data_IF_828806725822
#
_entry.id   IF_828806725822
#
_cell.length_a   1.000
_cell.length_b   1.000
_cell.length_c   1.000
_cell.angle_alpha   90.00
_cell.angle_beta   90.00
_cell.angle_gamma   90.00
#
_symmetry.space_group_name_H-M   'P 1'
#
loop_
_entity.id
_entity.type
_entity.pdbx_description
1 polymer ?
#
# COMPACT_ATOMS: atom_id res chain seq x y z
N UNK A 1 0.81 15.64 19.21
CA UNK A 1 2.06 16.04 19.90
C UNK A 1 2.24 17.36 19.72
N UNK A 2 2.23 18.23 20.65
CA UNK A 2 2.66 19.47 21.09
C UNK A 2 3.38 20.19 20.45
N UNK A 3 3.06 20.96 19.78
CA UNK A 3 3.57 21.83 18.60
C UNK A 3 4.15 21.73 17.11
N UNK A 4 3.25 20.61 17.04
CA UNK A 4 3.15 20.06 15.30
C UNK A 4 2.17 20.41 14.89
N UNK A 5 2.18 20.80 13.38
CA UNK A 5 1.05 21.14 12.73
C UNK A 5 0.84 20.23 11.95
N UNK A 6 -0.62 19.28 12.30
CA UNK A 6 -1.68 18.10 10.98
C UNK A 6 -2.21 19.05 10.20
N UNK A 7 -1.84 18.01 9.29
CA UNK A 7 -2.93 18.26 8.15
C UNK A 7 -4.30 18.77 8.47
N UNK A 8 -4.90 19.34 7.79
CA UNK A 8 -6.22 19.41 7.84
C UNK A 8 -6.38 18.37 6.68
N UNK A 9 -7.74 17.58 6.66
CA UNK A 9 -8.18 16.40 5.43
C UNK A 9 -9.43 17.71 5.34
N UNK A 10 -9.78 17.25 3.87
CA UNK A 10 -10.71 17.83 2.59
C UNK A 10 -12.08 17.26 2.42
N UNK A 11 -12.57 17.14 2.30
CA UNK A 11 -14.35 16.48 1.05
C UNK A 11 -13.80 16.92 -0.04
N UNK A 12 -14.57 16.25 -1.26
CA UNK A 12 -14.99 16.25 -2.43
C UNK A 12 -15.64 17.52 -2.97
N UNK A 13 -16.19 17.74 -1.96
CA UNK A 13 -16.62 18.86 -1.94
C UNK A 13 -16.26 20.18 -1.79
N UNK A 14 -14.74 20.05 -1.16
CA UNK A 14 -13.35 21.32 -1.26
C UNK A 14 -13.63 21.46 0.30
N UNK A 15 -14.85 21.52 1.28
CA UNK A 15 -14.99 21.45 2.76
C UNK A 15 -13.65 20.48 3.55
N UNK A 16 -13.46 21.57 4.65
CA UNK A 16 -12.71 20.62 5.41
C UNK A 16 -13.39 20.07 6.52
N UNK A 17 -12.89 18.97 6.88
CA UNK A 17 -13.46 18.57 7.88
C UNK A 17 -13.43 18.81 9.13
N UNK A 18 -14.91 18.90 10.28
CA UNK A 18 -14.86 19.35 10.89
C UNK A 18 -13.57 18.82 12.26
N UNK A 19 -13.05 19.50 12.63
CA UNK A 19 -11.37 18.94 14.08
C UNK A 19 -10.48 18.97 12.88
N UNK A 20 -10.69 18.96 11.73
CA UNK A 20 -9.25 18.92 10.74
C UNK A 20 -9.19 17.18 10.45
N UNK A 21 -9.60 16.44 11.06
CA UNK A 21 -9.90 14.62 10.60
C UNK A 21 -11.08 13.87 11.79
N UNK A 22 -11.39 12.73 11.30
CA UNK A 22 -12.40 11.87 11.90
C UNK A 22 -11.05 11.20 13.04
N UNK A 23 -11.16 11.45 14.47
CA UNK A 23 -10.39 10.45 15.33
C UNK A 23 -10.26 9.16 15.59
N UNK A 24 -9.67 8.42 15.26
CA UNK A 24 -9.99 6.97 15.37
C UNK A 24 -9.18 6.05 16.84
N UNK A 25 -9.33 5.48 17.76
CA UNK A 25 -8.32 4.91 18.28
C UNK A 25 -6.96 4.35 17.87
N UNK A 26 -6.02 4.86 18.72
CA UNK A 26 -4.54 4.71 18.15
C UNK A 26 -3.99 2.91 17.51
N UNK A 27 -4.62 2.09 18.33
CA UNK A 27 -4.64 0.41 17.67
C UNK A 27 -5.83 0.24 16.44
N UNK A 28 -6.21 0.73 15.70
CA UNK A 28 -7.10 0.73 14.75
C UNK A 28 -6.71 1.87 13.71
N UNK A 29 -7.09 2.85 13.68
CA UNK A 29 -6.93 4.22 12.34
C UNK A 29 -6.12 5.68 12.52
N UNK A 30 -5.89 5.26 14.21
CA UNK A 30 -5.67 6.61 14.64
C UNK A 30 -4.60 6.88 14.33
N UNK A 31 -3.17 6.34 14.28
CA UNK A 31 -1.72 6.77 13.92
C UNK A 31 -1.66 8.05 12.99
N UNK A 32 -0.83 8.61 13.25
CA UNK A 32 -0.35 9.73 12.94
C UNK A 32 1.69 10.24 12.16
N UNK A 33 1.48 10.46 11.31
CA UNK A 33 2.85 10.26 10.97
C UNK A 33 3.39 10.64 9.46
N UNK A 34 4.27 11.19 9.29
CA UNK A 34 4.69 11.77 7.51
C UNK A 34 4.80 10.42 7.20
N UNK A 35 4.83 10.55 5.76
CA UNK A 35 5.46 9.80 4.62
C UNK A 35 6.64 8.72 4.77
N UNK A 36 7.59 10.13 4.97
CA UNK A 36 9.19 9.44 5.45
C UNK A 36 9.00 8.84 6.64
N UNK A 37 8.31 9.15 7.82
CA UNK A 37 8.35 8.26 9.08
C UNK A 37 8.03 6.52 8.52
N UNK A 38 6.89 6.84 8.18
CA UNK A 38 5.85 5.23 7.81
C UNK A 38 7.20 4.87 6.73
N UNK A 39 7.74 5.82 5.46
CA UNK A 39 8.57 4.36 5.11
C UNK A 39 9.28 3.88 5.42
N UNK A 40 10.15 4.67 6.63
CA UNK A 40 11.00 4.26 7.50
C UNK A 40 11.02 2.99 8.19
N UNK A 41 10.09 3.34 8.38
CA UNK A 41 9.17 2.17 9.31
C UNK A 41 8.91 0.81 8.67
N UNK A 42 8.64 0.90 7.85
CA UNK A 42 8.62 -0.13 6.66
C UNK A 42 9.75 -1.12 5.93
N UNK A 43 10.75 -0.11 5.99
CA UNK A 43 12.12 -0.01 5.72
C UNK A 43 12.46 -1.05 6.71
N UNK A 44 12.21 -0.59 8.03
CA UNK A 44 12.95 -1.25 9.17
C UNK A 44 12.03 -2.82 9.74
N UNK A 45 10.92 -2.93 9.34
CA UNK A 45 9.97 -3.94 8.96
C UNK A 45 10.58 -5.10 7.99
N UNK A 46 10.98 -4.49 6.75
CA UNK A 46 11.19 -5.47 5.76
C UNK A 46 12.67 -5.70 5.73
N UNK A 47 13.62 -5.17 6.31
CA UNK A 47 15.18 -6.28 7.41
C UNK A 47 14.85 -6.93 8.26
N UNK A 48 14.01 -6.28 8.69
CA UNK A 48 13.79 -7.68 10.52
C UNK A 48 13.70 -8.61 9.95
N UNK A 49 12.32 -8.67 8.59
CA UNK A 49 12.09 -10.00 8.67
C UNK A 49 12.95 -11.13 7.51
N UNK A 50 14.21 -9.99 7.24
CA UNK A 50 15.09 -10.83 6.53
C UNK A 50 16.26 -10.95 7.55
N UNK A 51 16.51 -10.49 8.90
CA UNK A 51 17.12 -10.55 9.46
C UNK A 51 17.27 -11.53 11.22
N UNK A 52 17.95 -12.44 11.53
CA UNK A 52 17.75 -12.95 12.60
C UNK A 52 17.59 -12.07 13.79
N UNK A 53 18.45 -11.12 14.01
CA UNK A 53 18.75 -9.85 14.87
C UNK A 53 17.13 -9.27 15.38
N UNK A 54 16.57 -8.65 13.98
CA UNK A 54 15.53 -8.31 13.76
C UNK A 54 16.11 -6.63 13.30
N UNK A 55 15.23 -5.58 13.02
CA UNK A 55 16.06 -4.19 12.70
C UNK A 55 15.06 -3.11 13.49
N UNK A 56 15.94 -2.19 13.73
CA UNK A 56 15.31 -0.92 14.76
C UNK A 56 14.87 -1.58 16.31
N UNK A 57 13.62 -1.02 16.34
CA UNK A 57 12.83 -1.60 17.31
C UNK A 57 12.00 -2.61 17.19
N UNK A 58 12.13 -3.95 15.44
CA UNK A 58 11.24 -4.65 15.23
C UNK A 58 12.22 -5.91 15.31
N UNK A 59 11.51 -7.00 16.18
CA UNK A 59 12.38 -8.37 15.89
C UNK A 59 11.94 -9.47 14.71
N UNK A 60 12.78 -9.86 14.28
CA UNK A 60 12.90 -10.99 13.46
C UNK A 60 11.29 -11.66 13.42
N UNK A 61 10.90 -12.32 14.69
CA UNK A 61 9.61 -12.98 14.59
C UNK A 61 8.46 -12.28 14.57
N UNK A 62 8.68 -10.60 15.11
CA UNK A 62 7.43 -9.79 14.78
C UNK A 62 7.13 -9.84 13.04
N UNK A 63 8.60 -10.03 12.87
CA UNK A 63 8.28 -9.17 10.87
C UNK A 63 7.94 -10.23 10.15
N UNK A 64 8.52 -11.66 11.02
CA UNK A 64 7.99 -12.89 10.24
C UNK A 64 6.14 -13.26 10.37
N UNK A 65 6.03 -12.87 11.79
CA UNK A 65 4.45 -13.06 11.73
C UNK A 65 3.24 -11.85 10.98
N UNK A 66 4.37 -10.39 10.82
CA UNK A 66 3.60 -9.32 10.26
C UNK A 66 3.45 -9.90 8.61
N UNK A 67 4.16 -10.18 8.04
CA UNK A 67 4.98 -10.41 6.74
C UNK A 67 4.62 -12.16 6.50
N UNK A 68 4.25 -12.63 6.52
CA UNK A 68 3.97 -14.21 6.24
C UNK A 68 2.60 -14.27 6.73
N UNK A 69 1.93 -14.60 4.82
CA UNK A 69 -0.07 -14.31 5.36
C UNK A 69 -0.02 -15.52 5.99
N UNK A 70 -1.39 -15.43 6.38
CA UNK A 70 -2.64 -16.04 6.68
C UNK A 70 -2.96 -17.11 5.44
N UNK A 71 -3.86 -17.89 5.71
CA UNK A 71 -5.40 -18.15 4.89
C UNK A 71 -5.99 -17.20 4.20
N UNK A 72 -6.36 -17.41 3.26
CA UNK A 72 -7.03 -16.19 2.08
C UNK A 72 -8.58 -16.13 2.32
N UNK A 73 -9.16 -15.56 3.77
CA UNK A 73 -10.49 -15.47 3.57
C UNK A 73 -11.27 -14.42 3.19
N UNK A 74 -10.93 -14.24 1.88
CA UNK A 74 -11.31 -13.37 0.83
C UNK A 74 -10.58 -12.20 0.50
N UNK A 75 -9.66 -12.02 1.20
CA UNK A 75 -8.46 -11.12 0.97
C UNK A 75 -8.09 -10.81 -0.23
N UNK A 76 -8.09 -12.07 -1.14
CA UNK A 76 -7.71 -12.56 -2.33
C UNK A 76 -8.60 -11.34 -3.50
N UNK A 77 -9.96 -11.84 -2.86
CA UNK A 77 -10.95 -11.11 -3.83
C UNK A 77 -11.08 -9.81 -3.55
N UNK A 78 -10.62 -9.18 -2.65
CA UNK A 78 -10.84 -7.88 -2.07
C UNK A 78 -9.79 -6.98 -2.65
N UNK A 79 -8.49 -7.41 -2.32
CA UNK A 79 -7.39 -6.54 -2.62
C UNK A 79 -6.14 -7.11 -2.99
N UNK A 80 -6.99 -8.00 -3.94
CA UNK A 80 -5.73 -9.22 -4.82
C UNK A 80 -4.55 -9.63 -3.86
N UNK A 81 -4.50 -9.54 -2.64
CA UNK A 81 -3.26 -10.10 -1.67
C UNK A 81 -4.12 -10.77 -0.39
N UNK A 82 -2.96 -11.52 0.58
CA UNK A 82 -3.37 -11.93 1.17
C UNK A 82 -3.38 -11.01 2.54
N UNK A 83 -4.52 -11.77 3.48
CA UNK A 83 -3.68 -10.89 5.13
C UNK A 83 -2.61 -11.53 5.94
N UNK A 84 -1.73 -10.32 6.25
CA UNK A 84 -0.96 -10.99 7.20
C UNK A 84 -1.32 -10.30 8.84
N UNK A 85 -0.66 -10.11 9.80
CA UNK A 85 -0.84 -9.47 10.95
C UNK A 85 -0.73 -7.88 10.70
N UNK A 86 -1.61 -6.97 10.33
CA UNK A 86 -2.41 -5.57 10.27
C UNK A 86 -1.79 -4.84 8.37
N UNK A 87 -1.18 -6.10 7.96
CA UNK A 87 -0.35 -5.55 6.46
C UNK A 87 -1.03 -6.42 5.41
N UNK A 88 -1.32 -6.25 4.45
CA UNK A 88 -1.62 -7.20 2.93
C UNK A 88 -0.30 -7.60 2.31
N UNK A 89 -0.27 -8.55 1.93
CA UNK A 89 0.97 -9.71 1.21
C UNK A 89 0.23 -10.14 0.09
N UNK A 90 1.08 -9.89 -0.87
CA UNK A 90 0.77 -10.78 -2.48
C UNK A 90 2.60 -10.89 -2.82
N UNK A 91 2.26 -11.94 -3.97
CA UNK A 91 3.53 -12.63 -4.63
C UNK A 91 3.60 -12.38 -6.08
N UNK A 92 4.62 -12.04 -6.78
CA UNK A 92 4.68 -11.58 -8.19
C UNK A 92 5.80 -12.32 -8.62
N UNK A 93 5.61 -13.34 -9.85
CA UNK A 93 6.12 -14.38 -10.13
C UNK A 93 7.55 -13.05 -11.20
N UNK A 94 8.84 -13.37 -10.95
CA UNK A 94 9.65 -12.40 -11.65
C UNK A 94 10.15 -13.34 -12.92
N UNK A 95 10.84 -12.56 -13.93
CA UNK A 95 11.28 -13.13 -15.54
C UNK A 95 12.39 -13.88 -15.29
N UNK A 96 13.08 -13.22 -14.11
CA UNK A 96 14.44 -14.07 -13.62
C UNK A 96 14.62 -15.14 -12.60
N UNK A 97 12.98 -15.36 -12.68
CA UNK A 97 12.92 -16.70 -11.58
C UNK A 97 12.95 -16.47 -10.62
N UNK A 98 11.79 -17.16 -9.42
CA UNK A 98 11.13 -16.91 -8.39
C UNK A 98 9.78 -16.06 -8.36
N UNK A 99 9.90 -15.58 -7.41
CA UNK A 99 8.34 -14.41 -7.32
C UNK A 99 9.46 -13.09 -5.94
N UNK A 100 9.08 -12.11 -6.53
CA UNK A 100 8.85 -10.51 -5.58
C UNK A 100 7.72 -10.67 -4.44
N UNK A 101 8.32 -10.54 -3.21
CA UNK A 101 7.15 -10.33 -1.88
C UNK A 101 6.57 -8.90 -1.88
N UNK A 102 5.40 -8.65 -1.94
CA UNK A 102 5.17 -7.13 -1.68
C UNK A 102 4.36 -6.87 -0.69
N UNK A 103 4.02 -5.82 0.37
CA UNK A 103 3.71 -5.56 1.05
C UNK A 103 3.18 -4.55 0.82
N UNK A 104 1.28 -4.57 1.13
CA UNK A 104 0.96 -3.09 1.04
C UNK A 104 -0.25 -2.82 1.95
N UNK A 105 -0.53 -1.64 2.31
CA UNK A 105 -2.08 -1.37 2.86
C UNK A 105 -2.69 0.19 2.21
N UNK A 106 -3.78 0.28 2.77
CA UNK A 106 -4.49 1.47 1.93
C UNK A 106 -5.08 2.12 3.45
N UNK A 107 -4.61 3.63 3.52
CA UNK A 107 -5.80 3.73 4.43
C UNK A 107 -6.82 4.75 3.94
N UNK A 108 -7.82 4.90 5.12
CA UNK A 108 -8.86 5.57 4.93
C UNK A 108 -9.33 6.24 5.75
N UNK A 109 -9.79 7.63 6.00
CA UNK A 109 -10.32 8.48 6.77
C UNK A 109 -10.58 9.24 6.43
N UNK A 110 -11.82 10.18 7.31
CA UNK A 110 -12.46 11.26 6.55
C UNK A 110 -11.77 12.61 6.07
N UNK A 111 -11.68 12.76 4.75
CA UNK A 111 -10.27 13.73 4.28
C UNK A 111 -9.15 13.72 3.97
N UNK A 112 -9.04 12.14 4.32
CA UNK A 112 -7.34 11.40 3.72
C UNK A 112 -7.67 10.13 2.99
N UNK A 113 -6.47 10.26 2.46
CA UNK A 113 -6.31 8.74 1.55
C UNK A 113 -4.72 8.05 1.64
N UNK A 114 -4.17 6.78 1.77
CA UNK A 114 -2.85 6.71 1.95
C UNK A 114 -2.79 5.21 1.73
N UNK A 115 -1.52 5.29 0.58
CA UNK A 115 -1.28 4.19 0.24
C UNK A 115 0.29 3.50 0.68
N UNK A 116 0.81 2.40 0.95
CA UNK A 116 1.85 1.94 0.63
C UNK A 116 2.18 0.99 0.16
N UNK A 117 3.27 0.74 -0.57
CA UNK A 117 3.55 -0.32 -1.57
C UNK A 117 5.04 -1.24 -1.61
N UNK A 118 5.58 -2.16 -0.89
CA UNK A 118 6.89 -2.11 -0.57
C UNK A 118 7.29 -3.62 -0.77
N UNK A 119 8.13 -3.59 -2.00
CA UNK A 119 9.04 -4.95 -2.25
C UNK A 119 9.46 -5.34 -1.14
N UNK A 120 9.77 -6.38 -0.26
CA UNK A 120 10.55 -6.78 0.95
C UNK A 120 11.23 -7.82 0.78
N UNK A 121 11.09 -8.61 0.04
CA UNK A 121 11.89 -9.68 -0.34
C UNK A 121 12.05 -10.15 -2.23
N UNK A 122 12.49 -11.20 -2.37
CA UNK A 122 12.70 -11.50 -3.99
C UNK A 122 13.44 -10.70 -4.82
N UNK A 123 12.97 -11.12 -6.15
CA UNK A 123 14.32 -10.18 -7.29
C UNK A 123 14.07 -9.02 -7.27
N UNK A 124 13.16 -8.81 -7.13
CA UNK A 124 12.80 -7.24 -6.84
C UNK A 124 13.33 -6.35 -5.83
N UNK A 125 13.59 -6.54 -4.65
CA UNK A 125 14.05 -6.37 -3.13
C UNK A 125 16.26 -6.80 -2.79
N UNK A 126 16.48 -7.41 -4.27
CA UNK A 126 18.10 -7.80 -4.57
C UNK A 126 19.11 -6.52 -3.29
N UNK A 127 18.65 -5.47 -4.26
CA UNK A 127 19.26 -4.52 -3.74
C UNK A 127 19.20 -3.52 -2.45
N UNK A 128 17.93 -4.19 -1.60
CA UNK A 128 17.46 -3.93 -0.19
C UNK A 128 15.78 -3.56 -0.78
N UNK A 129 15.16 -3.56 0.41
CA UNK A 129 13.34 -3.00 0.35
C UNK A 129 13.46 -2.25 -0.36
N UNK A 130 12.38 -1.63 -1.40
CA UNK A 130 12.04 -0.63 -2.50
C UNK A 130 10.68 -0.60 -2.38
N UNK A 131 10.04 0.65 -2.61
CA UNK A 131 8.48 1.26 -2.54
C UNK A 131 8.53 2.37 -2.19
N UNK A 132 7.16 2.47 -1.98
CA UNK A 132 6.87 3.79 -1.80
C UNK A 132 5.56 3.91 -0.37
N UNK A 133 5.59 5.80 -0.16
CA UNK A 133 4.57 6.05 0.63
C UNK A 133 4.10 7.42 -0.04
N UNK A 134 2.19 6.73 -0.32
CA UNK A 134 1.78 8.22 -0.85
C UNK A 134 0.47 8.54 0.56
N UNK A 135 0.39 10.29 0.86
CA UNK A 135 -0.15 10.55 1.84
C UNK A 135 -1.18 11.57 1.37
N UNK A 136 -2.38 11.59 1.35
CA UNK A 136 -2.92 12.79 0.59
C UNK A 136 -3.99 12.78 1.60
N UNK A 137 -4.31 14.47 1.54
CA UNK A 137 -5.53 14.95 3.14
C UNK A 137 -7.13 15.50 1.37
N UNK A 138 -7.24 14.32 1.34
CA UNK A 138 -9.06 14.40 0.11
C UNK A 138 -9.50 13.01 0.53
N UNK A 139 -10.94 13.24 0.21
CA UNK A 139 -11.69 11.78 0.98
C UNK A 139 -11.57 11.27 -1.03
N UNK A 140 -12.54 10.72 -1.10
CA UNK A 140 -12.57 10.08 -2.54
C UNK A 140 -11.54 10.01 -3.74
N UNK A 141 -11.64 11.76 -4.25
CA UNK A 141 -10.78 11.31 -4.98
C UNK A 141 -8.95 12.09 -4.82
N UNK A 142 -8.98 11.34 -3.10
CA UNK A 142 -7.69 10.89 -2.96
C UNK A 142 -7.42 9.67 -3.52
N UNK A 143 -8.18 8.90 -3.96
CA UNK A 143 -8.20 7.19 -4.06
C UNK A 143 -7.60 7.30 -5.22
N UNK A 144 -8.24 8.53 -6.12
CA UNK A 144 -7.73 8.84 -8.15
C UNK A 144 -6.17 8.76 -7.87
N UNK A 145 -6.03 10.22 -7.09
CA UNK A 145 -4.47 10.75 -6.88
C UNK A 145 -3.69 9.90 -6.10
N UNK A 146 -3.82 9.22 -5.76
CA UNK A 146 -2.82 7.64 -5.17
C UNK A 146 -2.82 6.56 -6.48
N UNK A 147 -3.69 6.22 -7.24
CA UNK A 147 -3.66 5.27 -7.83
C UNK A 147 -2.78 6.03 -8.95
N UNK A 148 -2.45 7.35 -9.19
CA UNK A 148 -1.96 7.96 -10.44
C UNK A 148 -0.58 7.95 -10.44
N UNK A 149 -0.54 8.59 -8.64
CA UNK A 149 0.75 8.67 -8.38
C UNK A 149 1.49 7.19 -8.04
N UNK A 150 0.83 6.25 -7.83
CA UNK A 150 1.53 4.80 -7.52
C UNK A 150 1.75 4.44 -8.70
N UNK A 151 0.60 4.32 -9.99
CA UNK A 151 1.14 4.01 -11.25
C UNK A 151 2.41 4.91 -11.96
N UNK A 152 2.60 6.29 -11.81
CA UNK A 152 3.92 7.23 -11.91
C UNK A 152 4.90 6.67 -11.49
N UNK A 153 4.87 6.23 -10.30
CA UNK A 153 6.09 5.68 -9.54
C UNK A 153 6.94 4.11 -10.14
N UNK A 154 5.61 3.55 -9.87
CA UNK A 154 6.09 1.72 -10.63
C UNK A 154 6.68 1.95 -12.04
N UNK A 155 6.48 3.10 -13.01
CA UNK A 155 6.99 3.09 -14.16
C UNK A 155 8.03 3.73 -14.30
N UNK A 156 8.63 4.54 -13.42
CA UNK A 156 9.50 5.57 -13.12
C UNK A 156 10.60 4.68 -12.76
N UNK A 157 12.19 4.60 -14.35
CA UNK A 157 12.80 4.23 -14.10
C UNK A 157 13.90 5.12 -13.36
N UNK A 158 13.41 6.44 -12.59
CA UNK A 158 14.40 7.10 -11.38
C UNK A 158 13.58 6.47 -10.03
N UNK A 159 12.55 6.12 -10.16
CA UNK A 159 11.76 5.79 -8.78
C UNK A 159 12.44 4.13 -8.48
N UNK A 160 12.44 3.37 -9.55
CA UNK A 160 12.68 2.09 -9.58
C UNK A 160 13.47 1.55 -10.56
N UNK A 161 15.19 1.46 -10.31
CA UNK A 161 16.13 0.87 -11.02
C UNK A 161 16.53 -0.30 -10.03
N UNK A 162 16.84 -1.42 -10.83
CA UNK A 162 16.11 -1.44 -11.86
C UNK A 162 14.56 -1.84 -12.36
N UNK A 163 13.98 -1.62 -13.22
CA UNK A 163 12.55 -1.67 -13.68
C UNK A 163 12.11 -2.84 -12.19
N UNK A 164 10.80 -2.41 -12.72
CA UNK A 164 9.61 -3.63 -11.33
C UNK A 164 9.40 -4.64 -12.41
N UNK A 165 9.66 -6.07 -12.40
CA UNK A 165 9.54 -7.07 -12.60
C UNK A 165 7.97 -7.54 -12.98
N UNK A 166 7.11 -8.32 -13.72
CA UNK A 166 5.83 -8.54 -13.95
C UNK A 166 4.12 -7.40 -13.52
N UNK A 167 5.05 -6.23 -14.42
CA UNK A 167 4.23 -5.04 -14.49
C UNK A 167 3.53 -5.59 -16.17
N UNK A 168 2.09 -5.33 -16.18
CA UNK A 168 1.40 -5.66 -17.39
C UNK A 168 0.29 -4.11 -16.91
N UNK A 169 0.71 -2.94 -17.49
CA UNK A 169 -0.36 -1.58 -17.81
C UNK A 169 -1.85 -2.27 -18.63
N UNK A 170 -1.79 -2.77 -19.58
CA UNK A 170 -2.65 -3.08 -20.43
C UNK A 170 -3.79 -4.11 -19.79
N UNK A 171 -3.28 -4.68 -18.37
CA UNK A 171 -4.01 -5.61 -17.76
C UNK A 171 -5.38 -4.52 -17.03
N UNK A 172 -5.10 -3.02 -16.59
CA UNK A 172 -5.69 -2.45 -15.82
C UNK A 172 -6.62 -1.18 -16.51
N UNK A 173 -7.38 -0.12 -16.50
CA UNK A 173 -7.80 0.24 -16.94
C UNK A 173 -7.85 1.89 -16.99
N UNK A 174 -7.30 2.42 -18.40
CA UNK A 174 -7.34 4.15 -18.28
C UNK A 174 -7.39 4.57 -16.63
N UNK A 175 -6.95 5.54 -16.18
CA UNK A 175 -7.11 6.45 -15.35
C UNK A 175 -8.22 7.53 -15.79
N UNK A 176 -8.30 7.80 -16.98
CA UNK A 176 -9.56 8.96 -17.88
C UNK A 176 -10.21 7.90 -18.02
N UNK A 177 -11.56 7.86 -16.95
CA UNK A 177 -12.86 7.25 -17.17
C UNK A 177 -12.84 6.19 -17.31
N UNK A 178 -12.18 5.01 -17.12
CA UNK A 178 -12.04 3.71 -16.91
C UNK A 178 -12.12 3.10 -16.23
N UNK A 179 -12.11 3.66 -14.97
CA UNK A 179 -13.52 3.16 -13.61
C UNK A 179 -14.16 4.27 -12.96
N UNK A 180 -15.22 3.86 -12.58
CA UNK A 180 -16.32 4.58 -11.85
C UNK A 180 -16.68 4.18 -10.70
N UNK A 181 -16.96 5.27 -9.46
CA UNK A 181 -17.03 4.68 -8.29
C UNK A 181 -18.72 4.41 -7.94
N UNK A 182 -19.76 4.70 -8.58
CA UNK A 182 -21.10 4.52 -9.21
C UNK A 182 -21.79 3.77 -8.71
N UNK A 183 -22.21 3.49 -8.22
CA UNK A 183 -22.84 1.68 -7.38
C UNK A 183 -21.90 1.23 -6.15
N UNK A 184 -21.06 1.88 -5.72
CA UNK A 184 -19.85 1.19 -4.85
C UNK A 184 -20.49 1.88 -3.61
N UNK A 185 -20.29 0.48 -2.58
CA UNK A 185 -20.05 1.25 -1.24
C UNK A 185 -18.85 1.82 -0.82
N UNK A 186 -19.15 2.82 -0.30
CA UNK A 186 -18.16 4.06 0.36
C UNK A 186 -17.23 3.23 1.02
N UNK A 187 -17.81 2.18 1.82
CA UNK A 187 -16.40 1.47 2.48
C UNK A 187 -16.00 0.55 1.51
N UNK A 188 -16.03 0.23 -0.03
CA UNK A 188 -15.00 0.07 -0.48
C UNK A 188 -14.41 0.22 -2.07
N UNK A 189 -14.78 1.64 -2.10
CA UNK A 189 -14.33 2.70 -3.24
C UNK A 189 -12.72 2.31 -3.12
N UNK A 190 -12.45 2.77 -2.09
CA UNK A 190 -10.51 2.54 -2.14
C UNK A 190 -9.98 1.28 -2.51
N UNK A 191 -10.67 0.50 -1.98
CA UNK A 191 -10.37 -1.13 -2.63
C UNK A 191 -10.03 -1.62 -3.68
N UNK A 192 -11.57 -1.29 -4.07
CA UNK A 192 -11.63 -1.66 -5.39
C UNK A 192 -11.15 -0.67 -6.10
N UNK A 193 -10.90 0.58 -6.06
CA UNK A 193 -10.24 1.63 -6.94
C UNK A 193 -8.67 0.99 -7.62
N UNK A 194 -8.29 1.04 -6.11
CA UNK A 194 -6.68 0.37 -5.86
C UNK A 194 -6.40 -0.74 -6.76
N UNK A 195 -7.49 -1.72 -6.36
CA UNK A 195 -7.55 -3.29 -6.98
C UNK A 195 -7.30 -3.17 -8.55
N UNK A 196 -8.30 -2.63 -8.74
CA UNK A 196 -8.39 -2.45 -10.38
C UNK A 196 -7.63 -1.27 -11.62
N UNK A 197 -7.25 -0.49 -10.39
CA UNK A 197 -6.82 0.81 -11.28
C UNK A 197 -4.79 0.39 -11.34
N UNK A 198 -4.31 0.10 -10.02
CA UNK A 198 -3.08 -0.39 -9.56
C UNK A 198 -2.81 -1.99 -9.76
N UNK A 199 -3.00 -2.93 -8.50
CA UNK A 199 -2.45 -3.79 -8.43
C UNK A 199 -2.82 -4.93 -9.34
N UNK A 200 -4.23 -4.76 -10.02
CA UNK A 200 -4.40 -5.91 -11.21
C UNK A 200 -3.05 -6.02 -11.95
N UNK A 201 -2.36 -4.41 -12.40
CA UNK A 201 -1.30 -4.51 -13.07
C UNK A 201 -0.36 -5.63 -13.12
N UNK A 202 0.00 -5.92 -11.28
CA UNK A 202 1.07 -7.19 -11.15
C UNK A 202 0.55 -8.46 -11.86
N UNK A 203 1.25 -8.88 -12.88
CA UNK A 203 0.40 -9.98 -13.47
C UNK A 203 1.15 -11.65 -12.90
N UNK A 204 0.21 -12.21 -12.36
CA UNK A 204 0.56 -13.72 -11.82
C UNK A 204 0.57 -13.58 -10.74
N UNK A 205 -0.14 -12.14 -9.87
CA UNK A 205 -0.04 -12.01 -8.61
C UNK A 205 -0.83 -12.96 -7.87
N UNK A 206 -0.35 -13.80 -7.22
CA UNK A 206 -0.98 -15.03 -6.30
C UNK A 206 -1.34 -14.50 -4.95
N UNK A 207 -2.15 -14.89 -3.95
CA UNK A 207 -2.15 -14.91 -2.85
C UNK A 207 -1.25 -16.07 -2.47
N UNK A 208 -0.97 -15.97 -1.52
CA UNK A 208 0.49 -16.71 -1.09
C UNK A 208 -0.21 -18.15 -0.69
N UNK A 209 -0.36 -19.10 -1.49
CA UNK A 209 -0.85 -20.11 -0.68
C UNK A 209 0.43 -20.69 -0.17
N UNK A 210 0.20 -21.20 1.36
CA UNK A 210 1.11 -21.93 2.41
C UNK A 210 1.11 -23.49 2.02
#
# INVERSE_FOLDING_TARGET
>A
IPGKHYATGYRDTGDAVDGGRLSFPPLAAGGLGTPAALLDWLRQLALAFQRSEGCGGISHGTAVMMLTPGEDLGSGAFMRSCMGLGVFVFEVPTESGGASKWMLHQAANDGFRGLYLVCFDGPDASNGPRGFVILCNGDNQGMFLNCAVARALLVSPLAFSPPVQGLDWSAVPSMDGGFSTAGIKQEEVVNLGLKSLVLEAFVGAASVAS
#
